data_IF_988558509580
#
_entry.id   IF_988558509580
#
_cell.length_a   1.000
_cell.length_b   1.000
_cell.length_c   1.000
_cell.angle_alpha   90.00
_cell.angle_beta   90.00
_cell.angle_gamma   90.00
#
_symmetry.space_group_name_H-M   'P 1'
#
loop_
_entity.id
_entity.type
_entity.pdbx_description
1 polymer ?
#
# COMPACT_ATOMS: atom_id res chain seq x y z
N UNK A 1 33.65 80.28 -10.00
CA UNK A 1 32.17 80.64 -9.50
C UNK A 1 31.32 79.29 -9.57
N UNK A 2 30.69 78.75 -8.42
CA UNK A 2 31.32 77.89 -7.34
C UNK A 2 30.72 76.31 -7.31
N UNK A 3 31.18 76.51 -6.14
CA UNK A 3 31.16 74.28 -6.16
C UNK A 3 29.50 74.28 -5.29
N UNK A 4 29.22 73.23 -5.25
CA UNK A 4 28.19 72.47 -4.39
C UNK A 4 28.03 70.87 -4.97
N UNK A 5 28.37 69.86 -4.09
CA UNK A 5 28.20 69.41 -3.10
C UNK A 5 27.05 68.77 -2.37
N UNK A 6 27.18 67.44 -2.71
CA UNK A 6 26.35 66.32 -1.58
C UNK A 6 24.86 65.80 -2.10
N UNK A 7 24.44 64.45 -2.26
CA UNK A 7 23.97 63.61 -1.12
C UNK A 7 23.70 62.26 -1.66
N UNK A 8 24.17 61.29 -0.53
CA UNK A 8 23.88 59.88 0.03
C UNK A 8 22.74 59.83 -0.49
N UNK A 9 22.85 58.34 -0.94
CA UNK A 9 22.37 57.00 -0.06
C UNK A 9 22.12 55.97 -0.85
N UNK A 10 23.05 55.24 -0.83
CA UNK A 10 22.75 53.47 -1.44
C UNK A 10 20.97 53.26 -1.05
N UNK A 11 20.49 52.56 -2.08
CA UNK A 11 18.87 51.78 -1.82
C UNK A 11 19.68 50.77 -1.17
N UNK A 12 18.81 50.68 -0.07
CA UNK A 12 18.49 49.26 0.89
C UNK A 12 18.53 48.57 0.27
N UNK A 13 19.04 47.11 0.14
CA UNK A 13 19.02 45.42 0.03
C UNK A 13 17.66 45.40 1.03
N UNK A 14 16.57 45.11 0.37
CA UNK A 14 15.62 44.69 0.73
C UNK A 14 16.18 43.25 0.64
N UNK A 15 16.50 42.15 1.69
CA UNK A 15 16.86 41.23 2.12
C UNK A 15 15.61 40.31 1.64
N UNK A 16 15.86 39.91 0.22
CA UNK A 16 14.38 38.47 -0.53
C UNK A 16 14.70 37.73 0.38
N UNK A 17 13.98 37.58 1.81
CA UNK A 17 13.35 36.17 2.57
C UNK A 17 12.93 35.28 2.17
N UNK A 18 13.70 34.58 1.73
CA UNK A 18 13.16 33.54 1.41
C UNK A 18 12.76 32.74 2.04
N UNK A 19 10.97 32.21 1.57
CA UNK A 19 10.42 31.58 1.93
C UNK A 19 10.77 30.02 1.82
N UNK A 20 11.60 29.43 2.55
CA UNK A 20 11.96 28.04 2.78
C UNK A 20 10.66 27.68 2.89
N UNK A 21 10.10 27.44 1.78
CA UNK A 21 8.95 26.24 1.64
C UNK A 21 9.31 24.92 2.10
N UNK A 22 9.57 24.47 3.32
CA UNK A 22 9.69 24.15 4.20
C UNK A 22 8.91 22.09 3.32
N UNK A 23 9.65 21.45 2.88
CA UNK A 23 9.16 20.16 2.39
C UNK A 23 8.13 19.66 3.08
N UNK A 24 6.71 19.94 2.80
CA UNK A 24 5.89 18.89 3.31
C UNK A 24 6.08 17.65 2.88
N UNK A 25 6.81 16.95 4.23
CA UNK A 25 6.91 15.30 3.95
C UNK A 25 5.48 15.29 4.16
N UNK A 26 4.60 15.19 3.10
CA UNK A 26 3.15 13.88 3.23
C UNK A 26 3.12 13.15 3.70
N UNK A 27 2.84 13.25 4.83
CA UNK A 27 2.86 11.50 5.89
C UNK A 27 1.37 11.16 4.92
N UNK A 28 1.43 10.72 3.87
CA UNK A 28 0.06 9.89 3.92
C UNK A 28 0.45 8.98 4.53
N UNK A 29 -0.65 9.10 5.04
CA UNK A 29 -1.49 8.16 6.27
C UNK A 29 -2.24 7.04 5.54
N UNK A 30 -0.85 6.06 4.95
CA UNK A 30 -1.29 4.72 4.38
C UNK A 30 -2.84 4.16 4.64
N UNK A 31 -4.21 4.82 3.37
CA UNK A 31 -5.08 4.03 3.84
C UNK A 31 -5.43 2.89 3.86
N UNK A 32 -6.31 2.18 4.66
CA UNK A 32 -6.67 0.73 4.57
C UNK A 32 -6.90 0.53 3.17
N UNK A 33 -6.37 -0.99 2.76
CA UNK A 33 -7.44 -1.23 2.14
C UNK A 33 -8.39 -1.72 2.26
N UNK A 34 -9.51 -2.07 0.89
CA UNK A 34 -11.12 -2.64 1.13
C UNK A 34 -11.26 -3.37 2.02
N UNK A 35 -11.80 -3.27 3.04
CA UNK A 35 -12.40 -4.74 4.32
C UNK A 35 -11.02 -4.29 5.36
N UNK A 36 -10.05 -3.68 4.83
CA UNK A 36 -8.81 -3.76 5.58
C UNK A 36 -9.09 -3.37 7.37
N UNK A 37 -10.02 -2.04 7.23
CA UNK A 37 -10.47 -1.75 8.49
C UNK A 37 -10.63 -2.61 9.54
N UNK A 38 -11.76 -3.42 8.83
CA UNK A 38 -12.98 -4.52 9.74
C UNK A 38 -11.31 -5.51 10.19
N UNK A 39 -10.69 -6.23 9.18
CA UNK A 39 -9.50 -6.74 10.09
C UNK A 39 -8.81 -6.57 11.04
N UNK A 40 -8.15 -5.24 10.79
CA UNK A 40 -7.49 -3.89 11.82
C UNK A 40 -8.09 -4.22 12.80
N UNK A 41 -9.21 -4.32 13.20
CA UNK A 41 -9.61 -4.07 14.19
C UNK A 41 -10.08 -5.03 15.04
N UNK A 42 -10.63 -6.25 14.52
CA UNK A 42 -10.27 -7.95 14.88
C UNK A 42 -9.04 -8.19 15.48
N UNK A 43 -7.96 -7.77 14.81
CA UNK A 43 -6.13 -8.29 15.42
C UNK A 43 -5.81 -7.58 16.67
N UNK A 44 -7.07 -6.51 16.49
CA UNK A 44 -7.03 -5.41 18.12
C UNK A 44 -7.46 -5.90 19.17
N UNK A 45 -8.51 -6.94 18.76
CA UNK A 45 -9.35 -7.17 19.80
C UNK A 45 -8.45 -8.85 20.30
N UNK A 46 -7.87 -9.17 19.26
CA UNK A 46 -6.78 -10.50 19.72
C UNK A 46 -7.88 -11.85 18.64
N UNK A 47 -8.81 -11.15 17.73
CA UNK A 47 -9.59 -12.29 17.43
C UNK A 47 -8.59 -12.74 15.66
N UNK A 48 -7.82 -13.32 15.69
CA UNK A 48 -7.18 -13.94 14.24
C UNK A 48 -8.25 -14.49 13.60
N UNK A 49 -8.32 -14.77 12.46
CA UNK A 49 -8.68 -15.66 11.40
C UNK A 49 -7.99 -17.01 11.89
N UNK A 50 -8.87 -18.03 11.57
CA UNK A 50 -8.39 -19.45 11.99
C UNK A 50 -7.71 -20.12 10.89
N UNK A 51 -7.98 -19.20 9.42
CA UNK A 51 -7.49 -19.69 8.64
C UNK A 51 -6.49 -17.99 7.58
N UNK A 52 -6.18 -18.57 6.70
CA UNK A 52 -5.00 -17.57 5.56
C UNK A 52 -5.96 -16.62 5.07
N UNK A 53 -5.69 -15.12 4.63
CA UNK A 53 -6.57 -13.69 4.51
C UNK A 53 -6.25 -13.78 2.89
N UNK A 54 -7.53 -13.69 2.72
CA UNK A 54 -7.87 -13.49 1.49
C UNK A 54 -7.09 -12.58 0.34
N UNK A 55 -5.97 -12.30 -0.82
CA UNK A 55 -6.07 -11.11 -1.08
C UNK A 55 -6.85 -11.23 -2.63
N UNK A 56 -8.22 -10.31 -2.75
CA UNK A 56 -8.40 -10.05 -4.07
C UNK A 56 -7.58 -9.22 -4.87
N UNK A 57 -7.33 -9.17 -6.42
CA UNK A 57 -6.86 -8.54 -7.03
C UNK A 57 -7.38 -8.44 -8.46
N UNK A 58 -6.70 -7.63 -8.95
CA UNK A 58 -7.96 -7.30 -10.55
C UNK A 58 -9.04 -7.19 -10.85
N UNK A 59 -9.92 -6.82 -11.72
CA UNK A 59 -10.68 -6.63 -12.84
C UNK A 59 -12.24 -6.28 -12.02
N UNK A 60 -11.84 -7.71 -11.46
CA UNK A 60 -13.47 -8.70 -10.23
C UNK A 60 -13.36 -8.48 -9.54
N UNK A 61 -11.91 -8.16 -8.30
CA UNK A 61 -11.80 -8.49 -7.27
C UNK A 61 -12.69 -7.78 -6.18
N UNK A 62 -13.17 -7.12 -6.15
CA UNK A 62 -13.85 -5.92 -5.15
C UNK A 62 -15.27 -6.96 -4.90
N UNK A 63 -16.05 -7.18 -5.92
CA UNK A 63 -17.53 -7.80 -6.03
C UNK A 63 -16.95 -9.19 -5.33
N UNK A 64 -16.07 -9.81 -5.61
CA UNK A 64 -15.62 -11.41 -5.56
C UNK A 64 -15.45 -11.53 -4.01
N UNK A 65 -14.25 -10.59 -3.63
CA UNK A 65 -13.85 -10.17 -2.09
C UNK A 65 -14.62 -10.40 -0.86
N UNK A 66 -15.87 -9.49 -1.66
CA UNK A 66 -17.08 -8.83 -1.49
C UNK A 66 -17.70 -9.91 -0.66
N UNK A 67 -17.75 -10.77 -1.51
CA UNK A 67 -19.09 -12.19 -1.91
C UNK A 67 -18.33 -13.24 -1.07
N UNK A 68 -17.16 -13.37 -0.79
CA UNK A 68 -16.35 -14.80 -0.18
C UNK A 68 -16.57 -14.28 1.60
N UNK A 69 -16.14 -12.85 1.71
CA UNK A 69 -16.49 -12.16 3.36
C UNK A 69 -17.72 -12.22 3.92
N UNK A 70 -19.11 -12.68 3.26
CA UNK A 70 -20.05 -13.00 3.59
C UNK A 70 -20.13 -14.18 3.99
N UNK A 71 -19.35 -15.45 3.56
CA UNK A 71 -19.30 -16.67 3.61
C UNK A 71 -18.58 -17.51 4.41
N UNK A 72 -17.56 -16.81 4.93
CA UNK A 72 -16.80 -17.26 6.04
C UNK A 72 -16.19 -16.66 7.17
N UNK A 73 -15.98 -17.23 7.82
CA UNK A 73 -15.12 -16.46 9.41
C UNK A 73 -13.76 -15.80 8.87
N UNK A 74 -13.49 -16.22 7.25
CA UNK A 74 -12.16 -15.93 6.42
C UNK A 74 -11.88 -14.03 6.89
N UNK A 75 -11.00 -13.98 6.59
CA UNK A 75 -10.76 -12.27 6.33
C UNK A 75 -10.51 -12.11 5.10
N UNK A 76 -10.34 -11.67 4.45
CA UNK A 76 -10.42 -10.92 2.84
C UNK A 76 -9.83 -9.24 2.77
N UNK A 77 -9.50 -8.96 2.15
CA UNK A 77 -8.50 -7.75 1.97
C UNK A 77 -8.96 -7.47 0.25
N UNK A 78 -9.00 -6.56 -0.21
CA UNK A 78 -8.80 -5.95 -1.90
C UNK A 78 -7.97 -5.26 -2.55
N UNK A 79 -6.53 -5.62 -3.47
CA UNK A 79 -6.38 -4.36 -3.77
C UNK A 79 -7.02 -4.03 -5.42
N UNK A 80 -7.98 -3.18 -5.24
CA UNK A 80 -8.90 -2.47 -6.47
C UNK A 80 -7.53 -2.48 -7.57
N UNK A 81 -8.52 -2.91 -9.25
CA UNK A 81 -7.84 -2.78 -10.24
C UNK A 81 -6.91 -1.09 -10.59
N UNK A 82 -6.23 -0.98 -11.17
CA UNK A 82 -5.16 -0.39 -11.43
C UNK A 82 -4.74 0.48 -10.10
N UNK A 83 -5.01 0.18 -8.94
CA UNK A 83 -4.25 0.79 -7.39
C UNK A 83 -2.72 0.66 -7.36
N UNK A 84 -2.07 0.68 -6.81
CA UNK A 84 -0.97 1.04 -6.11
C UNK A 84 -0.64 0.44 -4.86
N UNK A 85 -0.42 -0.66 -4.67
CA UNK A 85 -0.49 -1.73 -3.47
C UNK A 85 0.80 -1.05 -2.14
N UNK A 86 1.59 -0.13 -2.92
CA UNK A 86 1.92 0.67 -1.65
C UNK A 86 1.01 1.89 -1.16
N UNK A 87 -0.07 2.34 -2.37
CA UNK A 87 -0.80 3.16 -1.28
C UNK A 87 -1.39 2.86 -0.20
N UNK A 88 -1.37 1.52 0.68
CA UNK A 88 -2.08 0.96 1.41
C UNK A 88 -1.20 0.95 2.54
N UNK A 89 -1.92 0.33 3.81
CA UNK A 89 -1.57 -0.28 4.93
C UNK A 89 -1.86 -1.52 4.77
N UNK A 90 -1.10 -2.89 4.92
CA UNK A 90 -1.64 -4.21 4.75
C UNK A 90 -2.33 -4.50 6.45
N UNK A 91 -2.95 -5.02 6.98
CA UNK A 91 -3.19 -5.07 8.68
C UNK A 91 -2.98 -6.87 8.40
N UNK A 92 -1.63 -7.55 7.50
CA UNK A 92 -1.40 -8.91 7.55
C UNK A 92 -0.33 -9.43 8.39
N UNK A 93 0.31 -8.76 9.53
CA UNK A 93 1.49 -8.74 10.16
C UNK A 93 1.51 -10.24 10.62
N UNK A 94 1.96 -10.84 10.59
CA UNK A 94 2.05 -12.55 11.29
C UNK A 94 1.25 -13.55 10.82
N UNK A 95 0.28 -13.39 9.69
CA UNK A 95 -0.89 -13.80 8.77
C UNK A 95 -0.15 -14.37 7.49
N UNK A 96 -0.80 -15.59 7.20
CA UNK A 96 -0.26 -16.25 5.95
C UNK A 96 -1.36 -15.57 4.84
N UNK A 97 -1.33 -15.15 3.87
CA UNK A 97 -1.91 -14.56 2.36
C UNK A 97 -1.91 -15.35 1.62
N UNK A 98 -3.12 -15.05 1.31
CA UNK A 98 -2.94 -16.19 -0.27
C UNK A 98 -3.99 -15.25 -1.21
N UNK A 99 -3.29 -14.74 -2.24
CA UNK A 99 -3.46 -13.88 -3.48
C UNK A 99 -4.53 -14.38 -4.41
N UNK A 100 -5.81 -14.33 -4.73
CA UNK A 100 -6.60 -14.32 -5.72
C UNK A 100 -6.42 -13.80 -6.41
N UNK A 101 -6.07 -13.42 -8.02
CA UNK A 101 -5.81 -12.89 -9.54
C UNK A 101 -7.64 -13.50 -10.14
N UNK A 102 -8.52 -12.36 -10.46
CA UNK A 102 -9.42 -11.89 -11.19
C UNK A 102 -8.99 -11.58 -12.87
N UNK A 103 -7.58 -11.50 -13.23
CA UNK A 103 -7.90 -11.08 -14.47
C UNK A 103 -7.01 -9.55 -14.75
N UNK A 104 -6.66 -9.31 -15.41
CA UNK A 104 -5.88 -7.89 -15.71
C UNK A 104 -5.00 -7.39 -15.22
N UNK A 105 -4.70 -8.04 -14.11
CA UNK A 105 -2.78 -7.59 -13.58
C UNK A 105 -1.70 -8.40 -14.35
N UNK A 106 -0.47 -8.28 -14.38
CA UNK A 106 0.31 -9.50 -15.05
C UNK A 106 1.23 -9.99 -14.28
N UNK A 107 2.08 -10.59 -14.10
CA UNK A 107 2.76 -11.26 -13.57
C UNK A 107 3.67 -10.66 -12.81
N UNK A 108 3.98 -9.56 -12.88
CA UNK A 108 4.75 -8.50 -12.15
C UNK A 108 4.22 -7.66 -11.26
N UNK A 109 3.04 -7.32 -11.50
CA UNK A 109 2.03 -6.77 -10.77
C UNK A 109 1.90 -7.76 -9.38
N UNK A 110 1.40 -8.93 -9.61
CA UNK A 110 1.20 -9.88 -8.67
C UNK A 110 2.25 -10.13 -7.91
N UNK A 111 3.52 -10.05 -8.17
CA UNK A 111 5.08 -10.44 -7.50
C UNK A 111 4.93 -8.99 -6.82
N UNK A 112 4.54 -8.40 -7.57
CA UNK A 112 4.75 -6.95 -6.38
C UNK A 112 3.91 -6.75 -5.18
N UNK A 113 3.05 -7.04 -5.40
CA UNK A 113 1.75 -7.01 -4.21
C UNK A 113 2.42 -7.95 -3.49
N UNK A 114 2.32 -9.53 -3.84
CA UNK A 114 3.06 -10.29 -3.24
C UNK A 114 4.43 -9.63 -2.34
N UNK A 115 5.51 -9.07 -2.58
CA UNK A 115 6.66 -8.37 -1.83
C UNK A 115 5.97 -7.14 -1.25
N UNK A 116 5.17 -6.83 -1.62
CA UNK A 116 4.30 -5.66 -0.15
C UNK A 116 3.69 -6.04 0.70
N UNK A 117 3.13 -7.27 1.01
CA UNK A 117 2.18 -8.21 1.67
C UNK A 117 3.87 -8.88 2.77
N UNK A 118 4.45 -9.60 1.78
CA UNK A 118 5.71 -9.82 3.11
C UNK A 118 6.32 -8.50 4.07
N UNK A 119 6.43 -7.20 3.37
CA UNK A 119 7.18 -6.24 3.62
C UNK A 119 6.19 -5.50 4.64
N UNK A 120 4.74 -5.70 5.11
CA UNK A 120 3.73 -5.66 5.63
C UNK A 120 3.86 -6.46 7.06
N UNK A 121 4.36 -7.52 6.36
CA UNK A 121 4.65 -8.69 7.79
C UNK A 121 4.02 -9.89 7.83
N UNK A 122 3.55 -10.08 6.63
CA UNK A 122 2.69 -11.08 6.09
C UNK A 122 4.04 -12.37 6.31
N UNK A 123 3.02 -13.80 6.62
CA UNK A 123 4.31 -14.91 7.67
C UNK A 123 4.21 -15.92 5.65
N UNK A 124 3.90 -16.32 5.34
CA UNK A 124 3.62 -16.26 4.37
C UNK A 124 3.08 -16.04 2.91
N UNK A 125 3.41 -16.03 1.47
CA UNK A 125 2.04 -15.41 1.01
C UNK A 125 2.31 -16.36 -0.61
N UNK A 126 1.19 -17.29 -0.87
CA UNK A 126 0.42 -17.88 -1.61
C UNK A 126 -0.06 -17.34 -2.79
N UNK A 127 0.37 -17.28 -3.94
CA UNK A 127 -0.07 -16.68 -5.16
C UNK A 127 -0.43 -17.97 -5.90
N UNK A 128 -1.99 -17.88 -6.32
CA UNK A 128 -3.02 -18.56 -7.09
C UNK A 128 -3.18 -17.94 -8.38
N UNK A 129 -2.13 -18.40 -8.81
CA UNK A 129 -2.63 -17.86 -10.57
C UNK A 129 -3.80 -19.11 -11.38
N UNK A 130 -5.12 -18.63 -11.35
CA UNK A 130 -5.94 -19.15 -11.98
C UNK A 130 -5.69 -19.56 -13.59
N UNK A 131 -4.51 -18.78 -14.11
CA UNK A 131 -4.82 -18.69 -15.82
C UNK A 131 -3.51 -19.93 -15.55
N UNK A 132 -2.38 -20.21 -15.06
CA UNK A 132 -1.46 -21.26 -15.13
C UNK A 132 -1.12 -22.68 -14.41
N UNK A 133 -2.64 -23.41 -14.18
CA UNK A 133 -2.79 -24.58 -13.95
C UNK A 133 -1.88 -25.62 -14.05
N UNK A 134 -1.35 -25.89 -15.43
CA UNK A 134 -0.69 -26.66 -15.94
C UNK A 134 0.64 -27.06 -15.74
N UNK A 135 1.46 -25.59 -15.40
CA UNK A 135 2.76 -25.38 -15.90
C UNK A 135 3.77 -25.14 -14.85
N UNK A 136 3.42 -24.39 -13.37
CA UNK A 136 4.71 -23.96 -12.99
C UNK A 136 3.96 -23.99 -11.37
N UNK A 137 3.12 -24.99 -10.76
CA UNK A 137 3.37 -24.95 -9.28
C UNK A 137 2.31 -23.02 -8.90
N UNK A 138 2.36 -23.38 -7.79
CA UNK A 138 1.78 -21.94 -6.43
C UNK A 138 3.13 -21.40 -6.60
N UNK A 139 3.43 -20.01 -6.58
CA UNK A 139 4.20 -19.24 -6.17
C UNK A 139 3.92 -19.02 -4.77
N UNK A 140 5.43 -19.21 -3.71
CA UNK A 140 5.58 -18.94 -2.88
C UNK A 140 6.56 -18.19 -2.40
N UNK A 141 6.09 -17.14 -1.18
CA UNK A 141 7.14 -16.19 -0.81
C UNK A 141 6.95 -16.42 0.58
N UNK A 142 7.79 -16.95 1.43
CA UNK A 142 8.02 -16.54 3.03
C UNK A 142 8.95 -15.40 3.29
N UNK A 143 8.27 -14.48 4.73
CA UNK A 143 8.82 -13.63 5.14
C UNK A 143 9.93 -13.80 6.27
N UNK A 144 11.38 -14.12 6.11
CA UNK A 144 12.04 -14.01 7.21
C UNK A 144 11.71 -12.80 8.04
N UNK A 145 11.28 -13.11 9.92
CA UNK A 145 11.59 -12.38 10.37
C UNK A 145 12.75 -11.78 10.87
N UNK A 146 13.24 -10.38 10.94
CA UNK A 146 14.05 -9.96 11.22
C UNK A 146 14.46 -9.38 12.32
#
# INVERSE_FOLDING_TARGET
MPVNITNNKAPRTHGASALRKKPFKKHYTRKFPPFGKQLANRLRQGDKPSNCVWIGCGANAWSRTRHDLTRSDSAALCLPYGEDPLSYRWPVSGLDCLILHTGGLNKEALLRLGAVLVRAGAGRVVLIDTWDVVAAGPVVFEGVAV
#
